data_IF_155761087194
#
_entry.id   IF_155761087194
#
_cell.length_a   1.000
_cell.length_b   1.000
_cell.length_c   1.000
_cell.angle_alpha   90.00
_cell.angle_beta   90.00
_cell.angle_gamma   90.00
#
_symmetry.space_group_name_H-M   'P 1'
#
loop_
_entity.id
_entity.type
_entity.pdbx_description
1 polymer ?
#
# COMPACT_ATOMS: atom_id res chain seq x y z
N UNK A 1 8.16 19.40 11.23
CA UNK A 1 7.21 19.45 10.26
C UNK A 1 6.61 18.09 9.31
N UNK A 2 5.64 18.20 9.61
CA UNK A 2 4.72 16.98 8.80
C UNK A 2 5.28 16.12 7.75
N UNK A 3 5.85 14.98 7.67
CA UNK A 3 6.19 14.20 6.47
C UNK A 3 5.19 12.70 6.68
N UNK A 4 4.98 11.72 5.71
CA UNK A 4 4.22 10.21 6.17
C UNK A 4 4.47 9.73 7.40
N UNK A 5 5.46 10.00 7.90
CA UNK A 5 6.17 9.20 9.09
C UNK A 5 5.10 9.55 10.19
N UNK A 6 4.75 10.51 10.59
CA UNK A 6 4.45 11.59 10.85
C UNK A 6 2.61 11.65 10.85
N UNK A 7 2.40 12.21 9.86
CA UNK A 7 0.99 11.69 9.09
C UNK A 7 0.51 10.60 9.58
N UNK A 8 1.22 9.58 9.13
CA UNK A 8 0.75 8.00 9.81
C UNK A 8 0.38 7.97 11.61
N UNK A 9 1.61 8.36 12.39
CA UNK A 9 1.20 8.31 13.74
C UNK A 9 -0.31 9.32 13.85
N UNK A 10 -0.30 10.27 13.47
CA UNK A 10 -1.78 11.37 13.54
C UNK A 10 -2.57 10.44 13.14
N UNK A 11 -2.85 9.83 12.04
CA UNK A 11 -3.89 9.39 11.54
C UNK A 11 -4.27 8.00 12.49
N UNK A 12 -3.17 7.19 12.81
CA UNK A 12 -3.78 6.25 13.91
C UNK A 12 -4.29 6.45 14.96
N UNK A 13 -3.88 7.72 15.88
CA UNK A 13 -5.00 8.06 16.74
C UNK A 13 -5.91 8.61 16.47
N UNK A 14 -6.63 8.83 15.71
CA UNK A 14 -7.89 9.52 14.93
C UNK A 14 -8.09 11.18 14.48
N UNK A 15 -6.60 11.51 14.17
CA UNK A 15 -6.42 13.01 13.30
C UNK A 15 -5.78 12.64 12.04
N UNK A 16 -5.47 13.91 11.19
CA UNK A 16 -5.59 13.70 10.24
C UNK A 16 -3.78 14.61 9.71
N UNK A 17 -2.50 13.73 9.04
CA UNK A 17 -1.63 14.21 8.95
C UNK A 17 -1.66 15.81 7.67
N UNK A 18 -1.01 16.83 7.81
CA UNK A 18 -1.22 17.47 6.81
C UNK A 18 0.23 17.60 6.37
N UNK A 19 0.25 16.98 4.94
CA UNK A 19 2.16 16.99 4.58
C UNK A 19 2.48 18.39 4.00
N UNK A 20 3.45 18.68 4.13
CA UNK A 20 4.01 19.97 3.94
C UNK A 20 4.21 20.38 2.49
N UNK A 21 4.02 21.56 1.82
CA UNK A 21 4.14 21.88 0.58
C UNK A 21 6.45 22.43 -0.03
N UNK A 22 6.34 22.04 1.36
CA UNK A 22 8.14 22.72 0.91
C UNK A 22 9.20 21.07 0.28
N UNK A 23 8.67 20.68 -0.34
CA UNK A 23 9.49 19.89 -1.07
C UNK A 23 8.89 19.75 -3.09
N UNK A 24 9.12 19.03 -3.92
CA UNK A 24 8.87 18.77 -5.26
C UNK A 24 7.07 18.30 -4.85
N UNK A 25 6.44 18.32 -6.40
CA UNK A 25 5.54 18.13 -6.88
C UNK A 25 5.15 16.20 -6.24
N UNK A 26 6.04 15.77 -7.16
CA UNK A 26 6.65 14.14 -7.08
C UNK A 26 6.91 13.95 -5.52
N UNK A 27 7.80 14.67 -5.01
CA UNK A 27 7.87 14.17 -3.58
C UNK A 27 7.09 13.78 -2.92
N UNK A 28 5.99 15.23 -2.67
CA UNK A 28 4.88 15.70 -1.99
C UNK A 28 3.86 14.56 -1.93
N UNK A 29 3.84 14.38 -3.42
CA UNK A 29 2.63 13.09 -4.00
C UNK A 29 3.25 11.96 -3.36
N UNK A 30 4.73 11.27 -3.53
CA UNK A 30 5.24 10.14 -2.85
C UNK A 30 4.89 10.38 -1.62
N UNK A 31 4.69 10.98 -0.62
CA UNK A 31 4.64 11.19 0.99
C UNK A 31 3.17 10.49 1.20
N UNK A 32 1.86 11.62 0.26
CA UNK A 32 0.56 11.06 0.25
C UNK A 32 0.47 9.25 0.05
N UNK A 33 1.18 9.06 -1.23
CA UNK A 33 1.00 7.98 -1.41
C UNK A 33 1.32 6.87 0.01
N UNK A 34 2.92 6.81 0.48
CA UNK A 34 3.15 6.29 1.76
C UNK A 34 2.64 6.15 2.78
N UNK A 35 1.15 7.55 2.93
CA UNK A 35 0.41 7.43 3.95
C UNK A 35 -0.93 6.37 3.62
N UNK A 36 -0.93 6.53 2.63
CA UNK A 36 -2.25 5.70 1.83
C UNK A 36 -1.93 4.30 1.73
N UNK A 37 -1.20 3.97 1.63
CA UNK A 37 -0.44 2.63 1.70
C UNK A 37 -0.38 1.70 3.00
N UNK A 38 0.37 2.89 3.75
CA UNK A 38 0.67 2.58 5.61
C UNK A 38 -0.30 1.47 6.32
N UNK A 39 -1.79 1.59 6.48
CA UNK A 39 -2.90 1.35 6.85
C UNK A 39 -4.22 0.45 5.75
N UNK A 40 -3.69 -0.73 5.00
CA UNK A 40 -4.86 -1.06 4.42
C UNK A 40 -5.10 -2.39 4.76
N UNK A 41 -6.69 -2.74 5.35
CA UNK A 41 -7.00 -4.20 5.40
C UNK A 41 -6.82 -4.97 3.92
N UNK A 42 -6.66 -3.97 3.12
CA UNK A 42 -5.72 -5.28 1.71
C UNK A 42 -4.53 -3.92 0.94
N UNK A 43 -3.67 -4.47 0.68
CA UNK A 43 -2.73 -3.60 0.37
C UNK A 43 -3.34 -3.57 -1.65
N UNK A 44 -3.60 -2.36 -2.12
CA UNK A 44 -3.76 -2.69 -3.32
C UNK A 44 -2.51 -2.47 -4.23
N UNK A 45 -1.84 -2.57 -5.22
CA UNK A 45 -1.13 -2.39 -5.73
C UNK A 45 0.47 -3.27 -5.31
N UNK A 46 0.13 -4.83 -4.56
CA UNK A 46 1.59 -5.08 -3.94
C UNK A 46 2.43 -5.91 -4.52
N UNK A 47 4.17 -4.99 -4.38
CA UNK A 47 4.86 -6.06 -5.01
C UNK A 47 4.73 -7.30 -5.05
N UNK A 48 5.13 -7.49 -6.69
CA UNK A 48 4.91 -8.82 -7.24
C UNK A 48 6.50 -9.08 -7.99
N UNK A 49 6.50 -10.29 -8.00
CA UNK A 49 8.12 -10.90 -8.83
C UNK A 49 7.24 -11.64 -9.76
N UNK A 50 8.10 -11.73 -10.64
CA UNK A 50 7.55 -11.96 -12.10
C UNK A 50 8.27 -14.24 -11.99
N UNK A 51 7.36 -14.95 -12.56
CA UNK A 51 7.29 -16.28 -12.11
C UNK A 51 9.29 -16.47 -13.10
N UNK A 52 9.83 -16.61 -13.42
CA UNK A 52 11.58 -16.96 -14.06
C UNK A 52 12.05 -15.50 -13.89
N UNK A 53 12.44 -14.96 -12.56
CA UNK A 53 13.02 -14.31 -11.70
C UNK A 53 13.65 -15.28 -10.62
N UNK A 54 14.75 -14.73 -10.38
CA UNK A 54 15.79 -16.01 -9.37
C UNK A 54 15.28 -15.47 -7.92
N UNK A 55 15.73 -16.43 -6.92
CA UNK A 55 15.50 -16.47 -5.74
C UNK A 55 16.45 -15.27 -5.22
N UNK A 56 17.41 -14.89 -5.57
CA UNK A 56 18.29 -13.65 -5.03
C UNK A 56 17.54 -12.23 -5.40
N UNK A 57 16.69 -12.17 -6.39
CA UNK A 57 15.69 -11.17 -6.70
C UNK A 57 14.89 -11.15 -5.90
N UNK A 58 13.88 -12.32 -5.45
CA UNK A 58 12.86 -12.56 -4.36
C UNK A 58 13.51 -11.83 -2.68
N UNK A 59 14.57 -12.11 -2.71
CA UNK A 59 15.52 -11.94 -1.64
C UNK A 59 15.56 -10.36 -1.14
N UNK A 60 15.91 -10.13 -2.58
CA UNK A 60 16.56 -8.35 -2.64
C UNK A 60 15.24 -7.66 -2.66
N UNK A 61 13.96 -7.55 -3.51
CA UNK A 61 12.44 -7.73 -3.24
C UNK A 61 11.92 -7.94 -1.46
N UNK A 62 12.09 -8.67 -0.99
CA UNK A 62 11.84 -9.06 -0.07
C UNK A 62 12.57 -7.80 1.21
N UNK A 63 13.97 -7.68 1.44
CA UNK A 63 14.65 -6.62 2.25
C UNK A 63 14.01 -5.33 1.54
N UNK A 64 14.53 -5.03 0.66
CA UNK A 64 14.35 -3.65 -0.10
C UNK A 64 12.71 -3.10 0.67
N UNK A 65 12.07 -3.64 0.82
CA UNK A 65 10.38 -3.22 1.09
C UNK A 65 9.79 -3.75 2.29
N UNK A 66 10.90 -4.50 3.30
CA UNK A 66 10.52 -5.09 4.37
C UNK A 66 9.44 -6.28 4.51
N UNK A 67 9.13 -6.86 3.63
CA UNK A 67 8.10 -7.80 3.56
C UNK A 67 8.77 -9.33 3.71
N UNK A 68 7.76 -10.17 3.99
CA UNK A 68 7.76 -11.77 4.29
C UNK A 68 7.49 -12.74 3.39
N UNK A 69 7.40 -12.00 2.05
CA UNK A 69 6.76 -13.06 0.96
C UNK A 69 5.75 -12.04 -0.51
N UNK A 70 6.03 -12.45 -1.66
CA UNK A 70 5.49 -11.93 -2.31
C UNK A 70 4.39 -12.66 -3.55
N UNK A 71 3.69 -11.99 -4.07
CA UNK A 71 2.77 -12.69 -5.08
C UNK A 71 3.96 -13.14 -6.11
N UNK A 72 3.45 -14.22 -6.87
CA UNK A 72 4.46 -14.58 -8.51
C UNK A 72 3.05 -14.36 -9.61
N UNK A 73 3.69 -13.81 -10.11
CA UNK A 73 2.41 -13.09 -11.10
C UNK A 73 3.15 -13.16 -13.10
N UNK A 74 2.61 -13.92 -13.87
CA UNK A 74 2.83 -13.47 -15.21
C UNK A 74 2.65 -12.49 -16.00
N UNK A 75 3.36 -11.96 -17.04
CA UNK A 75 3.31 -11.05 -17.88
C UNK A 75 2.09 -10.06 -17.41
N UNK A 76 0.82 -10.91 -17.91
CA UNK A 76 -0.59 -9.98 -17.63
C UNK A 76 -1.45 -9.89 -16.26
N UNK A 77 -0.52 -10.04 -15.79
CA UNK A 77 -0.68 -9.78 -14.02
C UNK A 77 -1.43 -10.66 -13.56
N UNK A 78 -1.72 -12.39 -14.21
CA UNK A 78 -2.34 -13.06 -13.78
C UNK A 78 -1.04 -14.13 -12.56
N UNK A 79 -2.38 -14.11 -11.21
CA UNK A 79 -1.70 -14.77 -10.07
C UNK A 79 -1.32 -16.33 -10.43
N UNK A 80 0.34 -16.41 -10.55
CA UNK A 80 0.46 -18.20 -10.52
C UNK A 80 1.58 -18.82 -9.19
N UNK A 81 1.58 -17.78 -8.69
CA UNK A 81 1.60 -18.62 -7.01
C UNK A 81 1.93 -17.37 -5.91
N UNK A 82 2.55 -17.92 -5.47
CA UNK A 82 3.15 -17.19 -3.77
C UNK A 82 4.37 -17.34 -3.63
N UNK A 83 5.54 -16.65 -3.37
CA UNK A 83 7.03 -16.95 -2.57
C UNK A 83 7.15 -16.47 -1.56
N UNK A 84 7.16 -16.89 -0.24
CA UNK A 84 7.37 -16.54 1.12
C UNK A 84 8.48 -16.52 1.98
N UNK A 85 9.25 -15.99 2.78
CA UNK A 85 10.31 -16.32 3.76
C UNK A 85 10.45 -17.58 3.62
N UNK A 86 9.55 -18.41 4.41
CA UNK A 86 9.21 -20.11 4.64
C UNK A 86 9.13 -20.49 3.45
N UNK A 87 9.26 -20.32 2.15
CA UNK A 87 9.71 -21.21 0.78
C UNK A 87 11.14 -20.95 0.54
N UNK A 88 12.03 -19.54 0.97
CA UNK A 88 13.18 -19.58 0.31
C UNK A 88 14.17 -19.62 2.10
N UNK A 89 13.60 -20.20 3.36
CA UNK A 89 14.48 -20.12 4.00
C UNK A 89 15.16 -20.98 4.30
N UNK A 90 15.33 -22.20 3.48
CA UNK A 90 16.66 -23.20 3.14
C UNK A 90 17.25 -23.40 2.02
N UNK A 91 16.55 -22.59 1.08
CA UNK A 91 17.11 -22.21 -0.71
C UNK A 91 18.74 -21.84 0.01
N UNK A 92 19.66 -22.53 -1.10
CA UNK A 92 20.76 -21.94 -1.08
C UNK A 92 21.30 -22.01 -2.37
N UNK A 93 20.45 -22.15 -3.76
CA UNK A 93 20.59 -21.77 -4.97
C UNK A 93 19.89 -20.89 -5.39
N UNK A 94 20.69 -19.05 -5.18
CA UNK A 94 20.12 -18.31 -5.49
C UNK A 94 19.72 -17.63 -6.74
N UNK A 95 20.37 -18.18 -7.63
CA UNK A 95 19.84 -18.08 -9.36
C UNK A 95 18.71 -19.22 -9.78
N UNK A 96 18.39 -19.96 -8.26
CA UNK A 96 17.30 -21.16 -8.89
C UNK A 96 16.02 -20.16 -9.09
N UNK A 97 15.21 -21.01 -10.35
CA UNK A 97 14.02 -19.79 -10.66
C UNK A 97 12.53 -19.83 -9.64
N UNK A 98 12.00 -18.41 -9.16
CA UNK A 98 11.45 -18.80 -8.60
C UNK A 98 10.50 -19.62 -8.79
N UNK A 99 9.71 -20.46 -10.56
CA UNK A 99 8.42 -20.94 -10.08
C UNK A 99 8.90 -22.43 -9.71
N UNK A 100 10.22 -22.67 -9.41
CA UNK A 100 10.41 -23.97 -8.92
C UNK A 100 10.34 -23.99 -7.71
N UNK A 101 10.39 -22.72 -7.04
CA UNK A 101 10.42 -23.08 -5.25
C UNK A 101 9.13 -22.03 -4.64
N UNK A 102 8.57 -21.39 -5.70
CA UNK A 102 6.90 -20.55 -4.97
C UNK A 102 5.80 -21.73 -4.70
N UNK A 103 5.04 -21.20 -3.64
CA UNK A 103 3.88 -22.24 -3.54
C UNK A 103 2.96 -21.88 -4.57
N UNK A 104 2.17 -22.85 -5.68
CA UNK A 104 1.58 -22.74 -7.28
C UNK A 104 0.08 -23.80 -6.91
N UNK A 105 0.49 -25.19 -5.78
CA UNK A 105 -0.98 -25.88 -5.82
C UNK A 105 -1.45 -25.18 -4.23
N UNK A 106 -2.71 -25.64 -4.55
CA UNK A 106 -3.73 -25.13 -3.59
C UNK A 106 -3.74 -23.95 -3.11
N UNK A 107 -3.67 -23.20 -4.32
CA UNK A 107 -3.16 -21.26 -3.67
C UNK A 107 -4.83 -20.61 -3.22
N UNK A 108 -4.50 -20.46 -2.02
CA UNK A 108 -5.85 -19.67 -1.54
C UNK A 108 -5.86 -18.36 -1.64
N UNK A 109 -6.72 -17.81 -3.13
CA UNK A 109 -7.17 -16.40 -2.52
C UNK A 109 -8.22 -16.21 -2.08
N UNK A 110 -8.46 -14.61 -2.88
CA UNK A 110 -9.57 -14.51 -2.37
C UNK A 110 -10.31 -13.20 -3.85
N UNK A 111 -11.82 -11.93 -3.51
CA UNK A 111 -12.03 -11.64 -4.17
C UNK A 111 -11.97 -9.98 -3.18
N UNK A 112 -11.83 -8.67 -4.06
CA UNK A 112 -12.14 -7.81 -3.19
C UNK A 112 -13.47 -7.31 -2.50
N UNK A 113 -14.43 -8.15 -2.96
CA UNK A 113 -16.01 -8.13 -2.25
C UNK A 113 -15.32 -8.83 -0.46
N UNK A 114 -13.91 -9.37 -0.28
CA UNK A 114 -13.94 -10.07 1.15
C UNK A 114 -13.64 -8.98 1.96
N UNK A 115 -14.48 -8.72 3.25
CA UNK A 115 -14.35 -7.85 4.35
C UNK A 115 -13.11 -8.24 4.80
N UNK A 116 -12.36 -7.67 5.77
CA UNK A 116 -11.05 -8.17 7.13
C UNK A 116 -11.91 -9.42 7.74
N UNK A 117 -12.90 -9.20 8.16
CA UNK A 117 -13.71 -10.22 9.45
C UNK A 117 -13.31 -11.76 8.38
N UNK A 118 -13.64 -11.88 7.16
CA UNK A 118 -13.98 -13.06 6.18
C UNK A 118 -12.60 -13.32 6.12
N UNK A 119 -11.63 -12.54 6.00
CA UNK A 119 -10.27 -12.80 5.50
C UNK A 119 -9.55 -13.15 6.44
N UNK A 120 -9.86 -12.58 7.87
CA UNK A 120 -9.26 -13.38 8.44
C UNK A 120 -9.51 -14.84 8.90
N UNK A 121 -10.91 -15.44 8.82
CA UNK A 121 -11.28 -16.52 9.12
C UNK A 121 -10.80 -17.30 7.68
N UNK A 122 -10.82 -16.89 6.90
CA UNK A 122 -9.31 -17.62 5.45
C UNK A 122 -8.27 -17.77 5.71
N UNK A 123 -7.71 -16.89 6.54
CA UNK A 123 -5.98 -17.36 6.82
C UNK A 123 -6.22 -18.00 7.80
N UNK A 124 -6.90 -17.80 9.04
CA UNK A 124 -6.89 -18.73 9.96
C UNK A 124 -7.08 -20.11 9.63
N UNK A 125 -8.06 -20.52 8.89
CA UNK A 125 -8.81 -22.01 8.36
C UNK A 125 -7.47 -22.87 7.71
N UNK A 126 -6.60 -21.78 6.93
CA UNK A 126 -5.81 -22.27 6.20
C UNK A 126 -3.85 -22.27 6.82
N UNK A 127 -4.26 -21.78 7.69
CA UNK A 127 -2.91 -21.63 8.12
C UNK A 127 -1.70 -20.42 7.50
N UNK A 128 -2.09 -19.56 6.95
CA UNK A 128 -1.75 -19.10 5.77
C UNK A 128 -1.23 -17.50 6.34
N UNK A 129 -0.34 -16.67 6.16
CA UNK A 129 -0.37 -15.59 7.02
C UNK A 129 -0.10 -14.17 5.61
N UNK A 130 -1.09 -14.61 4.21
CA UNK A 130 -0.89 -13.84 3.33
C UNK A 130 -2.11 -14.40 2.57
N UNK A 131 -2.68 -13.43 1.95
CA UNK A 131 -4.24 -13.94 1.23
C UNK A 131 -4.29 -13.25 -0.55
N UNK A 132 -3.82 -13.15 -1.35
CA UNK A 132 -3.79 -12.85 -2.48
C UNK A 132 -5.11 -12.82 -2.81
N UNK A 133 -5.55 -11.09 -3.30
CA UNK A 133 -7.40 -10.91 -3.68
C UNK A 133 -7.14 -10.53 -5.44
N UNK A 134 -7.15 -11.21 -6.20
CA UNK A 134 -8.23 -11.59 -7.26
C UNK A 134 -9.39 -11.17 -8.04
N UNK A 135 -9.18 -10.66 -9.30
CA UNK A 135 -10.23 -10.53 -10.36
C UNK A 135 -11.25 -11.62 -10.71
N UNK A 136 -12.17 -11.38 -11.38
CA UNK A 136 -12.87 -12.81 -11.78
C UNK A 136 -11.47 -13.07 -13.08
N UNK A 137 -10.51 -12.70 -13.58
CA UNK A 137 -9.74 -12.91 -14.64
C UNK A 137 -8.48 -13.54 -13.91
N UNK A 138 -8.51 -13.76 -12.74
CA UNK A 138 -7.67 -14.62 -12.10
C UNK A 138 -6.10 -12.96 -11.94
N UNK A 139 -6.54 -11.98 -12.13
CA UNK A 139 -5.43 -11.13 -12.29
C UNK A 139 -5.45 -10.46 -10.65
N UNK A 140 -4.28 -10.50 -10.42
CA UNK A 140 -3.51 -9.78 -8.67
C UNK A 140 -4.16 -8.40 -8.98
N UNK A 141 -5.40 -7.81 -8.11
CA UNK A 141 -5.75 -6.68 -7.46
C UNK A 141 -5.43 -6.34 -6.36
N UNK A 142 -4.54 -7.38 -5.52
CA UNK A 142 -4.37 -7.04 -3.64
C UNK A 142 -3.97 -7.61 -3.33
N UNK A 143 -3.58 -7.29 -1.97
CA UNK A 143 -2.84 -8.85 -0.78
C UNK A 143 -3.41 -8.33 0.68
N UNK A 144 -4.07 -9.39 1.02
CA UNK A 144 -4.09 -9.17 2.52
C UNK A 144 -3.18 -9.97 3.90
N UNK A 145 -2.31 -9.26 4.37
CA UNK A 145 -1.90 -9.83 4.99
C UNK A 145 -2.04 -9.93 6.89
N UNK A 146 -2.63 -11.42 7.28
CA UNK A 146 -1.90 -11.05 9.18
C UNK A 146 -1.85 -10.02 9.31
N UNK A 147 -0.71 -9.43 9.48
CA UNK A 147 -0.58 -7.94 9.93
C UNK A 147 -1.17 -6.71 9.92
N UNK A 148 -1.81 -7.01 8.73
CA UNK A 148 -3.22 -5.59 8.01
C UNK A 148 -3.96 -5.86 9.38
N UNK A 149 -4.17 -7.37 9.37
CA UNK A 149 -5.85 -7.43 10.28
C UNK A 149 -5.42 -7.33 11.41
N UNK A 150 -4.43 -7.38 12.28
CA UNK A 150 -3.77 -7.60 13.85
C UNK A 150 -3.73 -5.50 13.92
N UNK A 151 -2.86 -5.13 12.91
CA UNK A 151 -2.86 -3.47 13.02
C UNK A 151 -4.35 -2.75 12.99
N UNK A 152 -5.35 -3.61 12.34
CA UNK A 152 -6.75 -2.70 12.00
C UNK A 152 -7.59 -3.05 13.60
N UNK A 153 -7.30 -3.90 14.52
CA UNK A 153 -7.52 -4.16 15.48
C UNK A 153 -7.17 -3.40 16.71
N UNK A 154 -5.88 -3.09 16.42
CA UNK A 154 -4.96 -2.45 17.67
C UNK A 154 -5.19 -1.11 17.60
N UNK A 155 -5.99 -0.66 16.49
CA UNK A 155 -5.92 1.11 16.24
C UNK A 155 -7.48 1.47 15.66
N UNK A 156 -8.41 1.02 16.59
CA UNK A 156 -9.68 1.07 15.97
C UNK A 156 -10.48 2.56 16.25
N UNK A 157 -9.60 3.42 16.45
CA UNK A 157 -10.18 5.09 16.26
C UNK A 157 -9.59 5.32 15.57
N UNK A 158 -8.63 4.98 14.61
CA UNK A 158 -7.83 5.23 13.41
C UNK A 158 -8.54 6.19 12.28
N UNK A 159 -8.10 7.28 12.08
CA UNK A 159 -8.86 8.32 10.86
C UNK A 159 -8.64 7.24 9.56
N UNK A 160 -9.72 6.62 9.18
CA UNK A 160 -9.59 5.85 7.73
C UNK A 160 -10.58 6.38 7.18
N UNK A 161 -10.27 6.53 5.65
CA UNK A 161 -11.34 6.06 4.18
C UNK A 161 -12.50 4.88 4.60
N UNK A 162 -13.31 5.48 3.46
CA UNK A 162 -14.40 4.48 3.05
C UNK A 162 -13.79 2.52 2.75
N UNK A 163 -12.47 3.01 2.28
CA UNK A 163 -11.86 1.72 2.12
C UNK A 163 -10.51 1.40 2.90
N UNK A 164 -10.75 1.46 4.12
CA UNK A 164 -10.02 1.32 5.15
C UNK A 164 -8.23 1.57 5.39
N UNK A 165 -8.06 2.90 3.93
CA UNK A 165 -6.76 3.26 4.22
C UNK A 165 -6.96 4.51 5.07
N UNK A 166 -5.74 5.36 5.71
CA UNK A 166 -5.42 6.50 6.30
C UNK A 166 -5.59 7.20 5.89
N UNK A 167 -5.63 7.79 6.57
CA UNK A 167 -6.89 9.82 5.92
C UNK A 167 -5.32 10.54 5.66
N UNK A 168 -5.04 11.55 5.12
CA UNK A 168 -4.16 11.86 4.71
C UNK A 168 -4.64 13.55 4.09
N UNK A 169 -4.33 14.83 4.34
CA UNK A 169 -4.14 16.38 3.84
C UNK A 169 -3.06 16.43 3.63
N UNK A 170 -2.52 17.58 2.49
CA UNK A 170 -2.14 18.21 2.14
C UNK A 170 -1.69 19.70 1.92
N UNK A 171 -0.80 20.31 2.24
CA UNK A 171 -0.67 21.97 1.82
C UNK A 171 -0.35 22.34 0.84
N UNK A 172 -0.86 23.05 -0.03
CA UNK A 172 -0.62 24.07 -0.96
C UNK A 172 -0.25 25.05 -0.90
N UNK A 173 0.43 26.01 -1.73
CA UNK A 173 0.60 27.54 -1.76
C UNK A 173 -0.42 27.75 -2.92
N UNK A 174 0.07 29.73 -3.35
CA UNK A 174 -0.92 30.22 -3.98
C UNK A 174 0.25 30.79 -5.15
N UNK A 175 0.24 29.81 -5.37
CA UNK A 175 1.33 29.92 -6.83
C UNK A 175 1.40 29.44 -8.07
N UNK A 176 2.32 29.45 -9.31
CA UNK A 176 1.57 29.30 -10.68
C UNK A 176 1.72 28.04 -10.51
N UNK A 177 1.86 26.66 -10.00
CA UNK A 177 2.27 25.48 -9.69
C UNK A 177 1.26 24.97 -8.92
N UNK A 178 0.28 25.72 -8.57
CA UNK A 178 -1.02 24.96 -7.01
C UNK A 178 -1.52 24.10 -7.98
N UNK A 179 -2.17 24.63 -9.29
CA UNK A 179 -3.12 23.39 -9.76
C UNK A 179 -2.53 22.17 -10.09
N UNK A 180 -1.14 21.75 -10.90
CA UNK A 180 -0.22 20.59 -11.05
C UNK A 180 -0.11 20.14 -9.75
N UNK A 181 0.08 20.58 -8.96
CA UNK A 181 0.30 19.97 -7.33
C UNK A 181 -0.83 19.69 -6.87
N UNK A 182 -1.85 20.37 -6.77
CA UNK A 182 -3.61 19.41 -6.17
C UNK A 182 -3.85 18.32 -7.51
N UNK A 183 -3.58 18.28 -8.42
CA UNK A 183 -3.90 16.96 -9.18
C UNK A 183 -2.92 16.02 -8.87
N UNK A 184 -1.70 16.06 -8.74
CA UNK A 184 -0.86 14.80 -8.50
C UNK A 184 -1.07 14.82 -6.83
N UNK A 185 -1.19 15.36 -6.24
CA UNK A 185 -1.73 15.32 -4.68
C UNK A 185 -3.24 13.81 -4.60
N UNK A 186 -4.20 14.81 -5.74
CA UNK A 186 -5.28 14.41 -5.54
C UNK A 186 -5.21 12.56 -6.49
N UNK A 187 -4.43 12.33 -7.28
CA UNK A 187 -4.31 11.14 -7.97
C UNK A 187 -3.42 10.21 -6.79
N UNK A 188 -2.52 11.04 -6.50
CA UNK A 188 -2.00 9.89 -5.07
C UNK A 188 -2.86 9.84 -3.66
N UNK A 189 -3.92 10.11 -4.07
CA UNK A 189 -5.27 9.59 -2.82
C UNK A 189 -5.23 10.72 -1.70
N UNK A 190 -4.71 12.13 -1.76
CA UNK A 190 -4.94 12.86 -0.75
C UNK A 190 -6.55 13.18 -0.16
N UNK A 191 -6.95 13.15 1.12
CA UNK A 191 -8.72 13.10 1.55
C UNK A 191 -8.85 14.56 1.23
N UNK A 192 -8.04 15.40 1.80
CA UNK A 192 -7.80 17.15 1.58
C UNK A 192 -6.60 17.46 1.51
N UNK A 193 -7.34 18.62 0.83
CA UNK A 193 -6.00 19.80 0.28
C UNK A 193 -6.56 21.16 1.39
N UNK A 194 -4.98 21.77 1.53
CA UNK A 194 -5.09 23.17 2.64
C UNK A 194 -4.31 23.92 2.00
N UNK A 195 -5.20 25.05 1.50
CA UNK A 195 -4.60 26.12 1.26
C UNK A 195 -3.71 27.13 2.28
N UNK A 196 -2.30 26.85 2.20
CA UNK A 196 -1.68 27.57 3.28
C UNK A 196 -1.11 28.89 3.13
N UNK A 197 -1.35 29.98 3.38
CA UNK A 197 -1.12 31.22 2.68
C UNK A 197 -0.85 32.21 4.15
N UNK A 198 0.12 33.12 4.15
CA UNK A 198 0.19 34.20 5.22
C UNK A 198 -1.09 34.71 5.50
N UNK A 199 -2.07 35.40 4.82
CA UNK A 199 -3.13 35.40 4.54
C UNK A 199 -4.34 35.13 3.91
N UNK A 200 -5.32 34.22 4.54
CA UNK A 200 -6.54 33.45 3.78
C UNK A 200 -7.69 34.20 3.41
N UNK A 201 -7.54 35.60 4.12
CA UNK A 201 -8.31 36.58 3.00
C UNK A 201 -7.45 37.29 2.37
N UNK A 202 -6.85 36.75 1.18
CA UNK A 202 -6.34 38.01 0.15
C UNK A 202 -7.23 37.04 -1.09
N UNK A 203 -6.82 38.17 -2.45
CA UNK A 203 -7.55 38.03 -3.39
C UNK A 203 -7.17 37.22 -4.37
N UNK A 204 -6.02 36.72 -4.36
CA UNK A 204 -4.98 35.04 -4.74
C UNK A 204 -5.59 33.94 -3.89
N UNK A 205 -6.10 34.00 -2.79
CA UNK A 205 -6.57 33.01 -2.05
C UNK A 205 -7.80 32.30 -2.63
N UNK A 206 -8.73 33.40 -2.51
CA UNK A 206 -10.08 33.68 -2.59
C UNK A 206 -10.75 32.83 -3.94
N UNK A 207 -9.73 33.32 -4.81
CA UNK A 207 -9.62 32.45 -6.48
C UNK A 207 -9.35 31.29 -6.60
N UNK A 208 -8.69 30.71 -5.44
CA UNK A 208 -8.46 29.03 -5.83
C UNK A 208 -9.67 28.22 -4.98
#
# INVERSE_FOLDING_TARGET
VTEARMAIAIAREGGIGVIHKNMSIEDQARQVAIVKRAENGMIYDPVTIKRYKTVQDALSLMSEYHIGGIPVVDDDMHLVGIVTNRDLRFETQMDKRIDEVMTRENLVTTTQQTDLHAAAQILQKNKIEKLPVVDSDNRLVGLITYKDITKAKDKPMACKDAKGRLRVAAGVGVTADTLQRMEALIQAGADAIIIDTAHGHSKSCLLY
#
